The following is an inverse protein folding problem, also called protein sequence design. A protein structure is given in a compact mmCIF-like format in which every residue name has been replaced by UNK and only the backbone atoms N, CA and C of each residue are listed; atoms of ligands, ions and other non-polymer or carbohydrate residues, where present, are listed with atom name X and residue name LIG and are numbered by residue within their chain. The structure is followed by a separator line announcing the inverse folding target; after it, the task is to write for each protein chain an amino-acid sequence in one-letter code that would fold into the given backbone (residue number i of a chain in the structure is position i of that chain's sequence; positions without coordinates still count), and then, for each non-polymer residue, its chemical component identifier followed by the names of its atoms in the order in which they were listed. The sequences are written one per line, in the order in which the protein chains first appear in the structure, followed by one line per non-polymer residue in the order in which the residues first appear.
data_IF_785264211591
#
_entry.id   IF_785264211591
#
_cell.length_a   1.000
_cell.length_b   1.000
_cell.length_c   1.000
_cell.angle_alpha   90.00
_cell.angle_beta   90.00
_cell.angle_gamma   90.00
#
_symmetry.space_group_name_H-M   'P 1'
#
loop_
_entity.id
_entity.type
_entity.pdbx_description
1 polymer ?
#
# COMPACT_ATOMS: atom_id res chain seq x y z
N UNK A 1 62.96 -1.72 -25.40
CA UNK A 1 62.45 -0.37 -25.12
C UNK A 1 62.47 0.16 -26.09
N UNK A 2 61.49 1.40 -26.06
CA UNK A 2 60.69 2.44 -26.85
C UNK A 2 59.33 1.59 -27.58
N UNK A 3 58.78 2.30 -28.45
CA UNK A 3 57.90 2.03 -29.44
C UNK A 3 56.55 2.38 -28.53
N UNK A 4 55.37 3.33 -28.20
CA UNK A 4 55.17 4.85 -29.02
C UNK A 4 54.40 4.27 -30.01
N UNK A 5 52.39 4.99 -29.80
CA UNK A 5 52.32 5.67 -31.13
C UNK A 5 51.50 6.54 -30.21
N UNK A 6 51.20 7.96 -30.91
CA UNK A 6 50.39 8.73 -30.39
C UNK A 6 49.42 9.18 -31.52
N UNK A 7 48.01 9.58 -31.26
CA UNK A 7 47.12 10.35 -32.45
C UNK A 7 45.96 10.98 -31.30
N UNK A 8 46.62 12.16 -31.34
CA UNK A 8 44.93 13.27 -31.28
C UNK A 8 45.00 13.28 -32.99
N UNK A 9 43.74 13.56 -32.83
CA UNK A 9 42.71 14.38 -34.57
C UNK A 9 41.77 15.54 -33.83
N UNK A 10 41.59 16.35 -34.13
CA UNK A 10 40.14 17.25 -33.72
C UNK A 10 39.34 17.32 -35.03
N UNK A 11 38.02 17.91 -34.96
CA UNK A 11 37.46 18.05 -36.06
C UNK A 11 35.95 18.53 -35.81
N UNK A 12 35.97 19.77 -35.85
CA UNK A 12 34.42 20.43 -35.42
C UNK A 12 34.02 20.86 -37.00
N UNK A 13 32.32 21.10 -36.66
CA UNK A 13 31.59 21.89 -37.28
C UNK A 13 30.41 21.63 -37.03
N UNK A 14 29.32 22.79 -36.89
CA UNK A 14 27.75 22.96 -37.53
C UNK A 14 27.13 22.40 -36.54
N UNK A 15 26.18 23.37 -35.46
CA UNK A 15 25.12 23.44 -35.48
C UNK A 15 24.01 23.31 -36.39
N UNK A 16 22.66 22.48 -36.74
CA UNK A 16 21.97 22.80 -37.78
C UNK A 16 20.14 22.90 -37.30
N UNK A 17 20.25 24.19 -37.65
CA UNK A 17 18.69 24.86 -36.95
C UNK A 17 17.95 23.75 -37.93
N UNK A 18 16.56 23.01 -37.25
CA UNK A 18 15.48 22.47 -37.87
C UNK A 18 14.28 23.12 -37.44
N UNK A 19 13.84 24.40 -38.66
CA UNK A 19 12.75 24.70 -38.11
C UNK A 19 11.66 24.11 -39.13
N UNK A 20 10.76 23.00 -37.97
CA UNK A 20 10.13 22.51 -38.57
C UNK A 20 8.39 23.03 -39.06
N UNK A 21 8.47 23.43 -39.86
CA UNK A 21 7.04 24.52 -40.12
C UNK A 21 6.50 23.44 -40.56
N UNK A 22 5.28 23.74 -39.61
CA UNK A 22 3.84 22.84 -40.06
C UNK A 22 2.71 23.65 -40.65
N UNK A 23 2.54 23.04 -41.73
CA UNK A 23 1.56 23.92 -42.95
C UNK A 23 0.19 23.45 -42.54
N UNK A 24 -1.19 24.75 -42.11
CA UNK A 24 -2.63 24.21 -41.98
C UNK A 24 -3.00 23.79 -43.41
N UNK A 25 -3.36 22.72 -43.61
CA UNK A 25 -3.95 22.56 -44.78
C UNK A 25 -5.45 22.62 -44.64
N UNK A 26 -5.85 23.78 -45.45
CA UNK A 26 -7.24 24.38 -45.62
C UNK A 26 -7.75 23.48 -46.52
N UNK A 27 -8.94 22.15 -45.91
CA UNK A 27 -9.61 21.56 -46.79
C UNK A 27 -10.86 21.84 -46.99
N UNK A 28 -12.05 22.33 -47.73
CA UNK A 28 -13.13 22.97 -47.38
C UNK A 28 -14.05 22.46 -48.68
N UNK A 29 -15.45 21.73 -47.83
CA UNK A 29 -16.48 21.60 -48.73
C UNK A 29 -17.63 21.86 -47.89
N UNK A 30 -18.41 22.21 -47.46
CA UNK A 30 -19.72 22.42 -48.80
C UNK A 30 -20.56 21.22 -47.92
N UNK A 31 -22.06 21.14 -47.81
CA UNK A 31 -22.70 22.02 -47.24
C UNK A 31 -23.64 21.19 -46.78
N UNK A 32 -24.71 22.68 -46.03
CA UNK A 32 -25.98 22.08 -45.04
C UNK A 32 -26.63 23.37 -44.68
N UNK A 33 -27.61 23.27 -44.57
CA UNK A 33 -28.73 24.64 -44.22
C UNK A 33 -30.00 24.40 -43.82
N UNK A 34 -30.86 25.17 -42.71
CA UNK A 34 -30.46 26.23 -42.24
C UNK A 34 -31.88 26.31 -41.21
N UNK A 35 -32.12 27.29 -40.21
CA UNK A 35 -33.35 27.49 -39.55
C UNK A 35 -32.96 26.99 -37.89
N UNK A 36 -32.88 28.04 -36.47
CA UNK A 36 -33.24 28.99 -36.60
C UNK A 36 -34.64 29.11 -35.91
N UNK A 37 -35.14 29.54 -34.39
CA UNK A 37 -35.99 30.28 -33.78
C UNK A 37 -36.90 30.07 -33.38
N UNK A 38 -37.91 30.85 -32.44
CA UNK A 38 -37.38 31.06 -31.38
C UNK A 38 -38.10 30.72 -29.99
N UNK A 39 -38.16 31.32 -29.28
CA UNK A 39 -38.25 30.92 -27.78
C UNK A 39 -39.91 31.41 -27.64
N UNK A 40 -40.64 30.99 -26.61
CA UNK A 40 -41.26 32.32 -25.82
C UNK A 40 -40.61 32.00 -24.47
N UNK A 41 -40.96 33.14 -23.11
CA UNK A 41 -40.57 33.23 -21.77
C UNK A 41 -41.72 33.36 -20.96
N UNK A 42 -41.47 32.57 -19.90
CA UNK A 42 -42.41 33.10 -18.98
C UNK A 42 -41.68 33.15 -17.31
N UNK A 43 -41.77 34.40 -17.07
CA UNK A 43 -40.92 34.31 -15.75
C UNK A 43 -42.13 33.81 -13.90
N UNK A 44 -41.17 33.69 -13.14
CA UNK A 44 -41.48 33.87 -11.82
C UNK A 44 -40.03 33.77 -11.14
N UNK A 45 -40.48 34.44 -9.97
CA UNK A 45 -39.27 34.90 -9.12
C UNK A 45 -38.95 33.99 -7.65
N UNK A 46 -37.93 34.29 -7.43
CA UNK A 46 -37.45 33.76 -5.90
C UNK A 46 -36.21 32.55 -5.63
N UNK A 47 -35.15 34.13 -5.86
CA UNK A 47 -33.31 33.61 -5.13
C UNK A 47 -32.96 34.22 -4.21
N UNK A 48 -32.71 34.23 -2.74
CA UNK A 48 -31.98 34.57 -1.84
C UNK A 48 -30.79 34.95 -2.03
N UNK A 49 -30.14 35.73 -2.06
CA UNK A 49 -28.73 35.88 -2.06
C UNK A 49 -28.28 36.33 -0.16
N UNK A 50 -26.73 36.22 -0.42
CA UNK A 50 -26.85 35.73 1.18
C UNK A 50 -26.88 37.31 2.43
N UNK A 51 -26.86 36.74 3.61
CA UNK A 51 -26.81 37.46 4.57
C UNK A 51 -25.45 38.05 4.57
N UNK A 52 -25.62 39.46 5.06
CA UNK A 52 -23.96 40.17 4.63
C UNK A 52 -23.51 39.63 6.27
N UNK A 53 -22.27 39.56 6.49
CA UNK A 53 -21.22 39.52 7.49
C UNK A 53 -20.52 40.81 8.20
N UNK A 54 -21.05 41.60 9.05
CA UNK A 54 -20.64 42.62 9.62
C UNK A 54 -19.16 42.69 9.68
N UNK A 55 -17.80 43.32 9.24
CA UNK A 55 -16.78 43.39 10.02
C UNK A 55 -16.33 44.50 10.79
N UNK A 56 -17.24 44.42 11.89
CA UNK A 56 -16.63 45.84 12.78
C UNK A 56 -15.52 46.05 13.41
N UNK A 57 -14.98 46.71 12.40
CA UNK A 57 -13.43 46.98 12.57
C UNK A 57 -13.25 47.99 13.94
N UNK A 58 -12.36 47.53 15.03
CA UNK A 58 -11.89 47.97 15.89
C UNK A 58 -10.80 48.20 16.07
N UNK A 59 -10.25 49.61 15.90
CA UNK A 59 -8.76 50.26 15.73
C UNK A 59 -8.08 50.38 17.14
N UNK A 60 -7.06 49.43 16.93
CA UNK A 60 -6.06 49.45 18.37
C UNK A 60 -4.79 50.52 17.94
N UNK A 61 -4.39 51.69 18.78
CA UNK A 61 -3.75 52.19 18.40
C UNK A 61 -2.56 51.71 19.31
N UNK A 62 -1.27 51.03 18.68
CA UNK A 62 -0.29 50.32 19.24
C UNK A 62 0.65 52.22 19.35
N UNK A 63 1.14 52.38 21.02
CA UNK A 63 2.12 52.90 21.23
C UNK A 63 3.59 51.84 21.68
N UNK A 64 4.49 52.55 20.99
CA UNK A 64 5.81 51.56 21.06
C UNK A 64 6.36 52.14 22.23
N UNK A 65 6.58 51.55 23.40
CA UNK A 65 7.77 51.85 24.30
C UNK A 65 8.75 50.39 24.43
N UNK A 66 10.20 50.45 23.95
CA UNK A 66 11.28 49.54 24.48
C UNK A 66 11.25 48.80 25.33
N UNK A 67 11.54 47.61 25.66
CA UNK A 67 11.96 46.25 26.60
C UNK A 67 10.77 45.68 27.08
N UNK A 68 11.13 44.51 27.31
CA UNK A 68 10.64 43.85 27.79
C UNK A 68 8.80 43.18 27.97
N UNK A 69 8.14 42.30 27.21
CA UNK A 69 6.48 42.19 27.76
C UNK A 69 6.78 40.76 26.98
N UNK A 70 6.44 39.28 28.38
CA UNK A 70 5.55 38.87 27.44
C UNK A 70 4.05 38.59 28.03
N UNK A 71 3.04 39.02 27.22
CA UNK A 71 1.81 39.45 27.51
C UNK A 71 1.50 37.85 27.13
N UNK A 72 0.44 37.11 28.50
CA UNK A 72 -0.67 36.08 28.40
C UNK A 72 -1.33 36.25 28.32
N UNK A 73 -2.59 35.91 26.77
CA UNK A 73 -3.96 36.89 26.82
C UNK A 73 -4.87 35.32 27.10
N UNK A 74 -4.95 35.35 27.69
CA UNK A 74 -6.21 34.33 28.34
C UNK A 74 -7.85 34.30 27.96
N UNK A 75 -8.50 33.93 27.22
CA UNK A 75 -9.78 33.35 26.63
C UNK A 75 -10.58 32.52 27.62
N UNK A 76 -11.73 33.31 28.24
CA UNK A 76 -13.04 32.45 28.65
C UNK A 76 -14.34 33.04 28.02
N UNK A 77 -15.02 31.50 27.33
CA UNK A 77 -16.57 32.04 27.01
C UNK A 77 -17.16 31.38 27.97
N UNK A 78 -18.17 31.78 28.01
CA UNK A 78 -18.97 31.59 28.89
C UNK A 78 -20.66 31.48 27.14
N UNK A 79 -21.19 30.35 27.57
CA UNK A 79 -22.35 30.03 26.49
C UNK A 79 -23.63 30.44 27.55
N UNK A 80 -24.78 31.20 27.72
CA UNK A 80 -26.12 31.13 28.81
C UNK A 80 -26.92 30.91 27.52
N UNK A 81 -27.52 29.85 27.78
CA UNK A 81 -28.67 29.56 26.85
C UNK A 81 -30.00 29.40 28.19
N UNK A 82 -31.05 30.29 26.96
CA UNK A 82 -32.62 30.69 28.55
C UNK A 82 -33.48 29.76 27.74
N UNK A 83 -34.20 29.16 28.48
CA UNK A 83 -35.63 28.52 28.08
C UNK A 83 -36.86 28.55 29.17
N UNK A 84 -37.84 28.94 28.56
CA UNK A 84 -39.02 29.02 29.39
C UNK A 84 -40.19 28.19 29.54
N UNK A 85 -40.55 27.61 30.60
CA UNK A 85 -41.27 26.58 30.55
C UNK A 85 -42.56 26.63 30.24
N UNK A 86 -43.59 25.20 30.19
CA UNK A 86 -44.74 25.03 30.20
C UNK A 86 -44.84 24.04 30.76
N UNK A 87 -46.28 23.53 31.53
CA UNK A 87 -46.54 22.61 32.12
C UNK A 87 -48.01 22.10 31.44
N UNK A 88 -49.02 20.61 31.30
CA UNK A 88 -48.69 19.62 32.23
C UNK A 88 -48.77 18.36 31.06
N UNK A 89 -49.20 17.07 31.79
CA UNK A 89 -50.33 16.57 32.45
C UNK A 89 -49.54 15.18 33.05
N UNK A 90 -49.62 14.63 34.24
CA UNK A 90 -49.60 13.20 34.48
C UNK A 90 -50.86 12.16 33.77
N UNK A 91 -50.38 11.16 33.05
CA UNK A 91 -50.67 9.69 34.15
C UNK A 91 -49.62 8.43 34.12
N UNK A 92 -49.77 8.05 35.18
CA UNK A 92 -49.29 7.09 35.99
C UNK A 92 -48.62 5.41 35.32
N UNK A 93 -47.10 5.73 35.39
CA UNK A 93 -46.63 4.70 35.85
C UNK A 93 -46.82 2.83 35.97
N UNK A 94 -46.08 2.39 36.47
CA UNK A 94 -44.62 2.33 36.54
C UNK A 94 -44.07 0.95 35.81
N UNK A 95 -43.17 0.28 36.25
CA UNK A 95 -41.41 0.58 35.75
C UNK A 95 -40.85 -0.77 35.23
N UNK A 96 -39.30 -0.74 34.77
CA UNK A 96 -38.44 -1.26 35.07
C UNK A 96 -36.61 -0.52 34.93
N UNK A 97 -36.06 -1.10 35.94
CA UNK A 97 -34.54 -0.62 36.34
C UNK A 97 -33.94 0.22 35.40
N UNK A 98 -33.42 1.81 35.34
CA UNK A 98 -32.16 2.00 35.03
C UNK A 98 -31.10 1.32 35.49
N UNK A 99 -30.01 1.47 33.95
CA UNK A 99 -28.47 1.96 34.72
C UNK A 99 -27.64 1.29 33.55
N UNK A 100 -26.77 2.42 33.00
CA UNK A 100 -26.45 3.51 33.02
C UNK A 100 -25.13 3.84 32.00
N UNK A 101 -24.85 4.88 30.77
CA UNK A 101 -23.82 4.99 30.35
C UNK A 101 -22.57 5.20 30.96
N UNK A 102 -21.88 4.95 31.16
CA UNK A 102 -20.25 5.43 31.16
C UNK A 102 -19.57 4.14 31.07
N UNK A 103 -18.67 4.28 30.39
CA UNK A 103 -17.71 3.19 30.23
C UNK A 103 -16.83 3.31 28.37
N UNK A 104 -16.12 4.29 28.60
CA UNK A 104 -15.90 4.13 26.44
C UNK A 104 -14.50 4.48 27.07
N UNK A 105 -13.49 3.75 27.39
CA UNK A 105 -11.97 4.12 27.81
C UNK A 105 -11.28 2.48 27.79
N UNK A 106 -10.30 2.51 27.36
CA UNK A 106 -9.36 1.71 27.55
C UNK A 106 -9.95 -0.39 27.35
N UNK A 107 -10.32 -0.28 25.87
CA UNK A 107 -10.19 -1.48 25.40
C UNK A 107 -8.57 -2.02 24.89
N UNK A 108 -7.52 -2.17 25.09
CA UNK A 108 -6.80 -3.32 25.16
C UNK A 108 -6.95 -3.72 23.81
N UNK A 109 -6.32 -4.40 22.54
CA UNK A 109 -6.75 -5.11 21.19
C UNK A 109 -5.79 -6.11 21.95
N UNK A 110 -6.74 -6.97 22.98
CA UNK A 110 -6.52 -8.69 23.69
C UNK A 110 -6.77 -9.48 22.70
N UNK A 111 -5.40 -9.87 21.47
CA UNK A 111 -5.54 -11.77 20.82
C UNK A 111 -6.59 -11.85 20.11
N UNK A 112 -7.68 -11.02 19.37
CA UNK A 112 -8.25 -11.58 18.40
C UNK A 112 -7.93 -12.71 17.20
N UNK A 113 -6.43 -13.67 17.52
CA UNK A 113 -6.01 -14.23 16.79
C UNK A 113 -5.94 -15.65 17.16
N UNK A 114 -6.44 -16.12 18.08
CA UNK A 114 -6.26 -17.51 18.55
C UNK A 114 -7.74 -17.79 18.57
N UNK A 115 -8.93 -17.51 17.70
CA UNK A 115 -10.40 -18.13 17.63
C UNK A 115 -9.96 -18.96 16.47
N UNK A 116 -9.51 -18.80 15.31
CA UNK A 116 -9.73 -19.30 14.23
C UNK A 116 -8.21 -20.29 14.11
N UNK A 117 -8.04 -21.27 14.14
CA UNK A 117 -6.81 -22.14 14.24
C UNK A 117 -6.43 -22.37 12.46
N UNK A 118 -6.53 -21.20 11.72
CA UNK A 118 -5.91 -21.35 10.58
C UNK A 118 -4.54 -21.52 10.59
N UNK A 119 -3.98 -22.88 10.51
CA UNK A 119 -2.94 -23.77 10.25
C UNK A 119 -2.42 -22.87 8.51
N UNK A 120 -1.54 -21.82 9.24
CA UNK A 120 -0.74 -21.30 7.82
C UNK A 120 0.13 -22.45 7.48
N UNK A 121 -0.23 -22.82 6.79
CA UNK A 121 0.57 -23.77 5.81
C UNK A 121 1.45 -23.55 4.41
N UNK A 122 2.50 -23.23 4.58
CA UNK A 122 3.39 -22.32 3.33
C UNK A 122 3.58 -23.82 2.33
N UNK A 123 3.59 -23.26 1.35
CA UNK A 123 3.40 -24.47 -0.08
C UNK A 123 5.09 -23.24 -0.84
N UNK A 124 4.86 -21.93 -1.46
CA UNK A 124 5.79 -21.59 -1.70
C UNK A 124 7.30 -21.79 -1.55
N UNK A 125 7.14 -21.47 -0.49
CA UNK A 125 7.70 -21.88 0.99
C UNK A 125 9.01 -23.13 1.04
N UNK A 126 7.97 -23.95 0.21
CA UNK A 126 8.92 -25.37 -0.02
C UNK A 126 9.38 -25.67 -1.64
N UNK A 127 9.03 -24.72 -2.31
CA UNK A 127 9.23 -24.49 -4.03
C UNK A 127 10.62 -25.02 -4.21
N UNK A 128 10.97 -25.83 -5.16
CA UNK A 128 12.72 -25.78 -5.76
C UNK A 128 12.56 -25.84 -7.35
N UNK A 129 13.64 -25.24 -7.76
CA UNK A 129 15.11 -24.70 -7.27
C UNK A 129 14.62 -23.47 -6.18
N UNK A 130 15.61 -23.37 -5.39
CA UNK A 130 15.41 -22.18 -4.55
C UNK A 130 15.47 -20.66 -5.82
N UNK A 131 14.54 -19.91 -5.17
CA UNK A 131 14.93 -18.82 -6.49
C UNK A 131 16.53 -18.39 -7.11
N UNK A 132 16.62 -17.50 -8.19
CA UNK A 132 17.69 -17.38 -8.48
C UNK A 132 19.24 -18.30 -8.59
N UNK A 133 18.55 -19.59 -8.46
CA UNK A 133 19.97 -20.58 -8.17
C UNK A 133 19.24 -22.08 -9.25
N UNK A 134 20.12 -22.88 -8.48
CA UNK A 134 20.16 -24.26 -8.77
C UNK A 134 20.46 -25.13 -7.78
N UNK A 135 19.99 -24.45 -6.44
CA UNK A 135 19.30 -25.25 -5.34
C UNK A 135 18.52 -26.16 -4.69
N UNK A 136 17.99 -27.33 -4.56
CA UNK A 136 16.91 -27.93 -4.63
C UNK A 136 17.18 -27.94 -2.77
N UNK A 137 15.43 -27.79 -2.39
CA UNK A 137 15.14 -27.55 -0.93
C UNK A 137 15.33 -29.65 -0.33
N UNK A 138 15.84 -29.99 0.75
CA UNK A 138 15.43 -30.75 1.51
C UNK A 138 13.77 -31.71 1.48
N UNK A 139 13.42 -32.48 0.70
CA UNK A 139 11.67 -32.99 0.72
C UNK A 139 11.22 -32.88 2.34
N UNK A 140 10.47 -31.71 2.34
CA UNK A 140 9.61 -32.27 3.91
C UNK A 140 8.17 -32.48 3.62
N UNK A 141 8.13 -33.51 4.30
CA UNK A 141 6.51 -34.13 4.28
C UNK A 141 5.50 -33.70 4.74
N UNK A 142 4.00 -33.62 4.53
CA UNK A 142 3.20 -32.77 5.18
C UNK A 142 3.11 -32.74 6.75
N UNK A 143 2.94 -33.93 7.27
CA UNK A 143 3.04 -34.04 8.42
C UNK A 143 4.07 -33.58 9.19
N UNK A 144 5.22 -33.16 8.75
CA UNK A 144 6.43 -32.89 9.46
C UNK A 144 6.72 -31.20 8.87
N UNK A 145 6.08 -30.15 8.32
CA UNK A 145 6.49 -29.12 8.33
C UNK A 145 6.52 -28.23 9.62
N UNK A 146 5.45 -28.52 10.76
CA UNK A 146 5.66 -28.20 12.30
C UNK A 146 6.12 -28.73 12.73
N UNK A 147 7.21 -27.62 13.89
CA UNK A 147 8.39 -27.57 13.98
C UNK A 147 8.14 -28.45 15.60
N UNK A 148 6.57 -29.07 15.77
CA UNK A 148 6.41 -29.76 17.33
C UNK A 148 6.48 -31.32 17.12
N UNK A 149 5.88 -31.32 15.11
CA UNK A 149 6.71 -32.73 14.69
C UNK A 149 8.48 -33.28 15.36
N UNK A 150 8.36 -34.25 16.23
CA UNK A 150 9.98 -34.75 16.16
C UNK A 150 10.11 -35.32 15.03
N UNK A 151 11.61 -34.44 13.89
CA UNK A 151 12.25 -35.41 13.37
C UNK A 151 13.88 -35.13 13.29
N UNK A 152 14.17 -36.24 13.83
CA UNK A 152 15.37 -36.59 14.33
C UNK A 152 16.49 -36.24 12.79
N UNK A 153 16.07 -36.60 11.90
CA UNK A 153 16.88 -36.76 10.46
C UNK A 153 16.36 -36.13 9.62
N UNK A 154 15.99 -34.79 10.10
CA UNK A 154 16.00 -33.65 9.47
C UNK A 154 17.08 -32.85 8.81
N UNK A 155 17.54 -33.14 7.63
CA UNK A 155 18.66 -32.55 7.28
C UNK A 155 18.58 -31.71 6.20
N UNK A 156 18.34 -30.34 6.55
CA UNK A 156 18.08 -28.92 5.13
C UNK A 156 19.13 -28.60 4.60
N UNK A 157 19.46 -28.32 3.28
CA UNK A 157 20.30 -28.22 2.64
C UNK A 157 20.83 -26.55 3.12
N UNK A 158 21.86 -26.27 3.36
CA UNK A 158 22.33 -24.79 3.74
C UNK A 158 22.16 -23.79 1.77
N UNK A 159 21.86 -22.94 2.63
CA UNK A 159 22.07 -21.85 1.61
C UNK A 159 21.99 -20.68 1.74
N UNK A 160 23.14 -19.48 1.27
CA UNK A 160 22.86 -18.34 1.66
C UNK A 160 23.53 -17.52 -0.20
N UNK A 161 22.81 -16.91 -0.41
CA UNK A 161 23.40 -16.52 -2.08
C UNK A 161 24.37 -15.30 -1.79
N UNK A 162 25.37 -15.39 -3.17
CA UNK A 162 26.35 -14.78 -2.67
C UNK A 162 26.26 -13.09 -2.77
N UNK A 163 25.05 -12.65 -3.16
CA UNK A 163 24.96 -11.35 -2.59
C UNK A 163 24.41 -10.85 -1.45
N UNK A 164 24.32 -11.83 -0.62
CA UNK A 164 23.73 -11.61 0.61
C UNK A 164 25.49 -12.15 1.37
N UNK A 165 25.98 -12.59 0.94
CA UNK A 165 27.11 -13.42 1.42
C UNK A 165 28.26 -12.06 1.00
N UNK A 166 28.26 -11.34 0.37
CA UNK A 166 28.94 -9.95 -0.21
C UNK A 166 28.52 -9.02 1.14
N UNK A 167 27.84 -9.02 1.86
CA UNK A 167 27.57 -7.81 3.18
C UNK A 167 27.58 -6.79 2.74
N UNK A 168 26.48 -6.57 1.91
CA UNK A 168 25.78 -5.10 1.56
C UNK A 168 25.11 -4.84 3.09
N UNK A 169 24.81 -3.27 2.35
CA UNK A 169 24.15 -2.75 3.85
C UNK A 169 23.02 -2.98 4.35
N UNK A 170 22.41 -3.64 3.48
CA UNK A 170 20.78 -4.22 3.22
C UNK A 170 21.01 -5.91 4.37
N UNK A 171 21.87 -6.29 4.37
CA UNK A 171 22.21 -7.38 4.24
C UNK A 171 22.87 -7.59 5.52
N UNK A 172 22.54 -8.35 6.65
CA UNK A 172 23.31 -8.81 8.64
C UNK A 172 24.41 -9.60 7.70
N UNK A 173 25.60 -9.87 9.19
CA UNK A 173 26.59 -10.71 8.86
C UNK A 173 26.13 -12.18 8.67
N UNK A 174 27.13 -12.85 8.96
CA UNK A 174 26.59 -14.69 9.57
C UNK A 174 26.80 -14.99 11.01
N UNK A 175 26.03 -15.81 11.57
CA UNK A 175 25.62 -15.56 13.01
C UNK A 175 26.62 -15.69 13.87
N UNK A 176 27.85 -16.23 13.39
CA UNK A 176 29.15 -16.49 13.71
C UNK A 176 30.15 -15.52 13.76
N UNK A 177 30.16 -14.46 13.24
CA UNK A 177 30.41 -13.64 12.58
C UNK A 177 31.04 -12.49 14.04
N UNK A 178 32.58 -12.28 14.19
CA UNK A 178 32.51 -11.81 15.37
C UNK A 178 32.04 -10.04 15.42
N UNK A 179 31.45 -10.20 16.40
CA UNK A 179 30.31 -8.21 16.69
C UNK A 179 29.36 -8.67 16.15
N UNK A 180 29.07 -9.86 15.16
CA UNK A 180 27.54 -9.59 15.16
C UNK A 180 26.67 -10.07 16.61
N UNK A 181 26.14 -9.79 16.88
CA UNK A 181 24.98 -10.22 17.94
C UNK A 181 23.59 -9.62 18.09
N UNK A 182 22.72 -10.32 17.20
CA UNK A 182 21.22 -9.64 16.44
C UNK A 182 20.36 -9.77 17.71
N UNK A 183 19.41 -8.62 17.99
CA UNK A 183 18.73 -8.75 18.91
C UNK A 183 17.43 -9.07 18.98
N UNK A 184 17.10 -10.66 18.33
CA UNK A 184 15.93 -11.01 18.29
C UNK A 184 14.65 -10.69 18.71
N UNK A 185 13.30 -10.96 18.26
CA UNK A 185 12.52 -10.16 18.63
C UNK A 185 12.18 -9.22 19.26
N UNK A 186 13.26 -8.05 18.81
CA UNK A 186 12.71 -7.00 19.12
C UNK A 186 13.42 -6.09 18.44
N UNK A 187 13.26 -4.63 18.62
CA UNK A 187 14.09 -3.51 17.65
C UNK A 187 15.27 -3.38 18.04
N UNK A 188 16.09 -3.90 17.03
CA UNK A 188 17.90 -3.80 16.85
C UNK A 188 18.64 -2.61 16.00
N UNK A 189 18.44 -1.33 17.06
CA UNK A 189 18.97 -0.54 16.38
C UNK A 189 17.71 0.13 15.24
N UNK A 190 18.63 0.26 14.02
CA UNK A 190 17.46 0.79 12.72
C UNK A 190 16.57 -0.92 11.68
N UNK A 191 17.31 -1.83 12.39
CA UNK A 191 16.60 -2.72 11.95
C UNK A 191 15.27 -3.65 13.08
N UNK A 192 14.17 -3.34 12.67
CA UNK A 192 13.49 -4.33 13.81
C UNK A 192 13.15 -5.14 13.27
N UNK A 193 13.30 -6.13 14.33
CA UNK A 193 13.44 -7.67 14.22
C UNK A 193 11.92 -8.40 14.97
N UNK A 194 11.51 -7.58 15.40
CA UNK A 194 10.21 -7.97 16.47
C UNK A 194 9.11 -8.94 14.58
N UNK A 195 8.78 -10.06 14.68
CA UNK A 195 7.85 -10.72 13.88
C UNK A 195 6.69 -10.17 13.64
N UNK A 196 5.83 -9.63 12.86
CA UNK A 196 4.47 -8.90 13.00
C UNK A 196 3.19 -10.47 13.51
N UNK A 197 4.16 -11.29 13.30
CA UNK A 197 3.16 -12.55 13.90
C UNK A 197 3.28 -12.72 15.51
N UNK A 198 4.03 -12.44 16.40
CA UNK A 198 4.54 -12.61 17.42
C UNK A 198 6.15 -12.72 18.01
N UNK A 199 6.61 -13.57 18.79
CA UNK A 199 7.84 -14.10 19.18
C UNK A 199 7.88 -15.68 18.07
N UNK A 200 9.06 -15.31 17.98
CA UNK A 200 9.31 -16.94 17.11
C UNK A 200 10.38 -17.32 18.16
N UNK A 201 10.78 -18.20 17.82
CA UNK A 201 11.93 -18.99 18.50
C UNK A 201 13.31 -18.87 18.11
N UNK A 202 13.98 -18.94 18.58
CA UNK A 202 15.91 -18.79 18.42
C UNK A 202 16.65 -19.97 18.78
N UNK A 203 16.89 -20.79 17.84
CA UNK A 203 17.70 -22.07 17.96
C UNK A 203 19.44 -22.04 17.52
N UNK A 204 20.00 -22.38 18.46
CA UNK A 204 21.33 -22.34 17.75
C UNK A 204 22.02 -20.86 17.06
N UNK A 205 21.40 -20.19 18.01
CA UNK A 205 21.98 -18.69 18.05
C UNK A 205 20.79 -18.01 16.55
N UNK A 206 20.16 -18.64 15.50
CA UNK A 206 19.52 -18.62 14.13
C UNK A 206 17.58 -18.84 14.50
N UNK A 207 17.45 -17.67 14.39
CA UNK A 207 15.74 -17.30 14.17
C UNK A 207 14.75 -18.80 13.37
N UNK A 208 13.87 -19.95 14.15
CA UNK A 208 13.42 -20.15 13.35
C UNK A 208 12.50 -19.87 12.76
N UNK A 209 11.66 -20.52 11.61
CA UNK A 209 10.48 -19.73 10.62
C UNK A 209 9.13 -20.14 11.43
N UNK A 210 8.24 -19.33 11.82
CA UNK A 210 6.98 -19.08 12.87
C UNK A 210 6.31 -20.59 12.10
N UNK A 211 6.41 -20.43 10.57
CA UNK A 211 5.20 -21.44 9.93
C UNK A 211 5.85 -22.88 9.60
N UNK A 212 7.10 -23.24 9.91
CA UNK A 212 7.47 -24.57 9.55
C UNK A 212 8.91 -24.57 8.87
N UNK A 213 9.67 -26.13 9.13
CA UNK A 213 10.42 -26.48 8.00
C UNK A 213 10.16 -26.11 6.62
N UNK A 214 11.54 -25.68 5.85
CA UNK A 214 10.82 -25.47 4.47
C UNK A 214 12.48 -25.95 3.81
N UNK A 215 12.82 -27.22 4.28
CA UNK A 215 13.85 -28.18 3.59
C UNK A 215 15.18 -27.51 3.07
N UNK A 216 15.75 -26.20 3.82
CA UNK A 216 16.52 -25.08 3.71
C UNK A 216 17.20 -23.69 4.48
N UNK A 217 18.24 -24.94 5.13
CA UNK A 217 18.54 -23.24 6.36
C UNK A 217 19.40 -22.27 5.70
N UNK A 218 19.99 -21.57 6.61
CA UNK A 218 20.63 -19.71 6.04
C UNK A 218 19.65 -18.86 5.90
N UNK A 219 19.87 -17.95 4.66
CA UNK A 219 18.84 -17.13 4.16
C UNK A 219 18.88 -16.82 3.02
N UNK A 220 19.02 -16.99 1.79
CA UNK A 220 18.98 -17.45 0.40
C UNK A 220 18.95 -16.24 0.11
N UNK A 221 18.29 -15.65 -0.29
CA UNK A 221 18.13 -14.04 -0.78
C UNK A 221 18.01 -13.12 0.31
N UNK A 222 17.19 -13.37 0.60
CA UNK A 222 16.95 -12.21 2.08
C UNK A 222 17.97 -11.88 2.94
N UNK A 223 17.99 -10.87 3.26
CA UNK A 223 18.96 -9.85 3.72
C UNK A 223 19.03 -10.07 5.64
N UNK A 224 17.92 -10.22 6.24
CA UNK A 224 18.01 -10.20 7.48
C UNK A 224 17.72 -11.85 8.36
N UNK A 225 18.33 -12.00 9.08
CA UNK A 225 17.90 -13.39 9.93
C UNK A 225 16.55 -12.91 10.62
N UNK A 226 15.90 -14.20 10.42
CA UNK A 226 14.06 -13.93 10.86
C UNK A 226 13.65 -13.20 9.90
N UNK A 227 12.81 -12.05 10.11
CA UNK A 227 11.74 -11.49 9.87
C UNK A 227 12.03 -10.37 8.40
N UNK A 228 11.68 -10.30 7.29
CA UNK A 228 12.31 -9.59 6.35
C UNK A 228 11.17 -8.51 5.80
N UNK A 229 10.86 -7.71 6.34
CA UNK A 229 9.45 -6.84 6.48
C UNK A 229 9.52 -6.15 4.84
N UNK A 230 8.16 -6.02 3.96
CA UNK A 230 8.27 -5.25 3.07
C UNK A 230 6.93 -4.71 3.28
N UNK A 231 6.33 -3.98 2.30
CA UNK A 231 4.75 -3.45 2.38
C UNK A 231 4.83 -3.13 1.11
N UNK A 232 3.11 -3.62 1.41
CA UNK A 232 2.37 -3.61 0.14
C UNK A 232 1.30 -2.79 -0.02
N UNK A 233 1.56 -1.72 -0.99
CA UNK A 233 0.15 -0.67 -1.65
C UNK A 233 -1.19 -1.28 -2.12
N UNK A 234 -1.41 -1.53 -1.75
CA UNK A 234 -2.83 -2.44 -2.35
C UNK A 234 -3.88 -0.96 -3.02
N UNK A 235 -3.22 -0.39 -3.96
CA UNK A 235 -3.86 0.75 -4.97
C UNK A 235 -5.12 1.01 -5.47
N UNK A 236 -6.29 0.32 -5.22
CA UNK A 236 -7.57 0.57 -5.87
C UNK A 236 -8.09 1.53 -6.41
N UNK A 237 -9.42 1.30 -7.19
CA UNK A 237 -9.92 1.73 -7.60
C UNK A 237 -12.03 1.26 -8.19
N UNK A 238 -12.61 1.69 -8.11
CA UNK A 238 -14.04 1.26 -9.03
C UNK A 238 -13.89 1.14 -10.47
N UNK A 239 -14.26 -0.06 -11.36
CA UNK A 239 -13.83 0.14 -13.02
C UNK A 239 -15.08 1.38 -13.39
N UNK A 240 -15.26 1.89 -14.42
CA UNK A 240 -15.81 2.82 -14.80
C UNK A 240 -16.05 2.89 -16.24
N UNK A 241 -17.29 2.69 -17.03
CA UNK A 241 -17.57 3.11 -18.61
C UNK A 241 -16.84 4.73 -18.61
N UNK A 242 -17.35 4.86 -19.91
CA UNK A 242 -17.00 6.29 -20.09
C UNK A 242 -18.15 7.30 -20.43
N UNK A 243 -19.07 7.03 -19.15
CA UNK A 243 -19.75 8.08 -18.94
C UNK A 243 -19.23 8.04 -17.35
N UNK A 244 -18.55 7.52 -16.57
CA UNK A 244 -17.99 7.38 -15.39
C UNK A 244 -18.55 6.22 -14.50
N UNK A 245 -19.86 5.78 -15.03
CA UNK A 245 -20.41 5.13 -13.86
C UNK A 245 -19.73 4.15 -13.73
N UNK A 246 -20.19 3.47 -12.38
CA UNK A 246 -19.01 1.88 -11.80
C UNK A 246 -19.83 0.61 -12.84
N UNK A 247 -19.21 -0.13 -13.06
CA UNK A 247 -19.37 -1.25 -13.78
C UNK A 247 -19.93 -2.67 -13.33
N UNK A 248 -21.22 -2.84 -12.80
CA UNK A 248 -21.30 -4.39 -12.26
C UNK A 248 -21.01 -6.09 -12.69
N UNK A 249 -20.51 -6.37 -12.31
CA UNK A 249 -20.47 -7.54 -12.58
C UNK A 249 -21.53 -8.57 -13.01
N UNK A 250 -21.87 -8.90 -14.06
CA UNK A 250 -23.14 -9.94 -14.24
C UNK A 250 -23.81 -10.65 -13.75
N UNK A 251 -22.39 -11.56 -13.15
CA UNK A 251 -22.78 -12.78 -12.34
C UNK A 251 -23.46 -12.85 -11.10
N UNK A 252 -22.89 -11.50 -10.43
CA UNK A 252 -23.29 -11.16 -8.67
C UNK A 252 -23.86 -9.52 -8.16
N UNK A 253 -24.05 -9.13 -9.45
CA UNK A 253 -24.86 -7.97 -8.95
C UNK A 253 -23.86 -6.28 -8.97
N UNK A 254 -22.91 -6.94 -7.96
CA UNK A 254 -21.08 -6.12 -7.48
C UNK A 254 -20.72 -5.48 -8.28
N UNK A 255 -20.17 -4.07 -8.10
CA UNK A 255 -19.40 -3.45 -8.80
C UNK A 255 -17.73 -3.93 -9.38
N UNK A 256 -17.36 -4.30 -10.43
CA UNK A 256 -15.90 -4.92 -10.47
C UNK A 256 -15.07 -3.62 -9.64
N UNK A 257 -13.76 -3.85 -9.05
CA UNK A 257 -13.11 -3.19 -8.26
C UNK A 257 -11.63 -3.21 -9.17
N UNK A 258 -10.95 -2.70 -9.96
CA UNK A 258 -9.86 -2.69 -10.13
C UNK A 258 -8.40 -2.49 -8.74
N UNK A 259 -7.18 -2.57 -9.27
CA UNK A 259 -6.23 -2.12 -8.76
C UNK A 259 -4.95 -2.11 -9.47
N UNK A 260 -3.95 -1.76 -9.07
CA UNK A 260 -2.79 -1.84 -9.66
C UNK A 260 -1.63 -2.62 -9.22
N UNK A 261 -1.17 -3.37 -10.88
CA UNK A 261 -0.66 -4.10 -10.42
C UNK A 261 0.72 -4.39 -11.67
N UNK A 262 1.54 -4.36 -11.23
CA UNK A 262 2.96 -4.57 -11.65
C UNK A 262 3.23 -6.15 -11.67
N UNK A 263 4.03 -6.38 -13.73
CA UNK A 263 4.56 -7.83 -13.90
C UNK A 263 5.99 -7.28 -13.33
N UNK A 264 6.50 -8.59 -12.54
CA UNK A 264 7.96 -8.05 -12.15
C UNK A 264 8.56 -8.69 -13.12
N UNK A 265 9.67 -8.06 -13.01
CA UNK A 265 10.98 -8.57 -13.99
C UNK A 265 11.97 -10.20 -13.94
N UNK A 266 11.74 -10.32 -12.44
CA UNK A 266 12.17 -11.77 -12.13
C UNK A 266 11.84 -12.89 -12.23
N UNK A 267 10.53 -12.93 -11.88
CA UNK A 267 9.74 -14.39 -12.28
C UNK A 267 8.68 -14.03 -13.60
N UNK A 268 8.36 -12.72 -14.01
CA UNK A 268 7.47 -12.66 -14.90
C UNK A 268 5.91 -12.69 -13.81
N UNK A 269 5.58 -13.31 -12.80
CA UNK A 269 4.59 -12.90 -12.43
C UNK A 269 3.88 -11.56 -12.04
N UNK A 270 2.66 -11.40 -12.21
CA UNK A 270 1.95 -9.92 -11.47
C UNK A 270 1.76 -10.04 -9.85
N UNK A 271 1.96 -8.99 -9.43
CA UNK A 271 1.98 -8.72 -7.97
C UNK A 271 1.60 -7.23 -7.53
N UNK A 272 1.14 -7.00 -6.74
CA UNK A 272 1.53 -5.41 -5.99
C UNK A 272 2.11 -4.95 -6.06
N UNK A 273 2.50 -3.46 -6.48
CA UNK A 273 4.05 -2.84 -6.09
C UNK A 273 4.00 -2.29 -4.83
N UNK A 274 4.58 -3.60 -4.10
CA UNK A 274 5.67 -3.12 -2.83
C UNK A 274 6.49 -4.06 -2.56
N UNK A 275 7.53 -3.27 -1.86
CA UNK A 275 9.21 -3.65 -1.66
C UNK A 275 9.23 -3.67 -0.25
N UNK A 276 10.93 -3.77 -0.28
CA UNK A 276 11.46 -3.83 0.97
C UNK A 276 11.37 -2.56 2.24
N UNK A 277 11.17 -2.51 3.51
CA UNK A 277 10.79 -1.49 4.32
C UNK A 277 12.49 -1.30 4.07
N UNK A 278 13.10 -0.01 4.33
CA UNK A 278 14.48 0.42 4.42
C UNK A 278 15.03 0.30 5.70
N UNK A 279 15.87 0.36 6.15
CA UNK A 279 16.81 0.59 7.44
C UNK A 279 16.00 2.26 8.25
N UNK A 280 15.46 1.84 9.25
CA UNK A 280 14.80 3.21 10.05
C UNK A 280 13.51 3.41 9.26
N UNK A 281 13.19 3.05 7.91
CA UNK A 281 12.10 3.63 7.65
C UNK A 281 10.84 3.49 8.00
N UNK A 282 9.61 4.02 7.77
CA UNK A 282 8.54 3.87 8.34
C UNK A 282 7.55 3.23 7.33
N UNK A 283 7.04 2.04 7.73
CA UNK A 283 6.08 1.31 6.78
C UNK A 283 5.25 2.38 6.03
N UNK A 284 4.80 3.40 6.20
CA UNK A 284 3.58 4.37 5.57
C UNK A 284 4.49 5.79 4.33
N UNK A 285 5.68 5.33 4.65
CA UNK A 285 6.72 5.83 3.68
C UNK A 285 6.96 4.62 2.94
N UNK A 286 7.36 3.46 3.13
CA UNK A 286 7.55 2.77 2.31
C UNK A 286 6.57 2.23 1.64
N UNK A 287 5.19 2.29 2.22
CA UNK A 287 3.71 2.13 0.98
C UNK A 287 3.83 3.27 -0.13
N UNK A 288 4.03 4.46 -0.03
CA UNK A 288 4.25 5.40 -0.92
C UNK A 288 5.80 5.29 -1.71
N UNK A 289 6.89 5.21 -0.98
CA UNK A 289 8.00 4.89 -1.91
C UNK A 289 7.56 3.98 -2.75
N UNK A 290 7.50 3.20 -2.59
CA UNK A 290 7.54 1.48 -3.69
C UNK A 290 6.12 1.55 -4.92
N UNK A 291 5.19 2.31 -4.15
CA UNK A 291 4.01 2.76 -5.07
C UNK A 291 4.66 3.85 -6.14
N UNK A 292 5.36 5.06 -5.98
CA UNK A 292 5.71 5.76 -6.84
C UNK A 292 6.87 5.28 -7.46
N UNK A 293 7.57 4.50 -6.95
CA UNK A 293 8.80 3.87 -8.03
C UNK A 293 8.39 3.13 -8.89
N UNK A 294 8.16 1.64 -8.44
CA UNK A 294 7.52 0.86 -8.93
C UNK A 294 6.11 0.69 -9.97
N UNK A 295 5.12 1.63 -9.67
CA UNK A 295 4.01 1.80 -10.71
C UNK A 295 4.37 3.30 -11.14
N UNK A 296 4.39 3.88 -11.21
CA UNK A 296 4.95 5.39 -11.53
C UNK A 296 6.24 5.85 -12.01
N UNK A 297 6.92 5.14 -11.75
CA UNK A 297 8.88 5.31 -12.42
C UNK A 297 9.10 6.69 -11.83
N UNK A 298 9.11 6.86 -10.30
CA UNK A 298 9.57 7.68 -9.88
C UNK A 298 10.88 8.35 -10.11
N UNK A 299 11.32 7.52 -9.86
CA UNK A 299 13.21 7.58 -10.03
C UNK A 299 13.44 8.04 -11.23
N UNK A 300 13.18 8.09 -12.41
CA UNK A 300 13.03 8.20 -13.77
C UNK A 300 12.55 9.88 -13.79
N UNK A 301 11.83 10.26 -13.40
CA UNK A 301 11.14 12.07 -13.24
C UNK A 301 12.06 13.30 -13.32
N UNK A 302 11.76 13.97 -13.14
CA UNK A 302 12.02 15.48 -12.92
C UNK A 302 11.43 15.79 -11.45
N UNK A 303 12.57 16.99 -10.81
CA UNK A 303 11.98 17.50 -9.56
C UNK A 303 10.39 17.75 -9.85
N UNK A 304 9.86 18.20 -10.86
CA UNK A 304 8.93 19.34 -10.89
C UNK A 304 7.67 18.24 -10.95
N UNK A 305 7.96 17.09 -11.53
CA UNK A 305 7.03 15.67 -12.14
C UNK A 305 6.43 15.14 -10.94
N UNK A 306 7.56 14.94 -9.71
CA UNK A 306 7.96 14.16 -8.83
C UNK A 306 6.93 15.37 -7.45
N UNK A 307 7.02 16.48 -7.65
CA UNK A 307 6.62 17.50 -7.00
C UNK A 307 4.74 16.75 -6.74
N UNK A 308 4.52 17.40 -8.61
CA UNK A 308 3.41 17.12 -9.49
C UNK A 308 2.58 15.30 -8.81
N UNK A 309 2.98 14.76 -8.95
CA UNK A 309 2.56 13.62 -8.37
C UNK A 309 2.80 12.93 -6.71
N UNK A 310 3.76 13.94 -6.10
CA UNK A 310 3.59 13.88 -5.04
C UNK A 310 2.24 14.57 -4.29
N UNK A 311 1.68 15.79 -4.85
CA UNK A 311 0.62 16.13 -4.42
C UNK A 311 -0.63 15.86 -5.42
N UNK A 312 -0.97 15.16 -6.20
CA UNK A 312 -1.96 13.65 -6.72
C UNK A 312 -2.20 13.14 -5.51
N UNK A 313 -1.06 12.00 -5.17
CA UNK A 313 -0.99 11.15 -4.49
C UNK A 313 -1.03 11.37 -2.69
N UNK A 314 -0.93 12.59 -2.60
CA UNK A 314 -1.67 13.32 -1.04
C UNK A 314 -2.95 12.81 -0.61
N UNK A 315 -3.67 13.39 -1.49
CA UNK A 315 -4.54 13.06 -1.21
C UNK A 315 -5.12 11.38 -0.88
N UNK A 316 -4.75 10.61 -2.20
CA UNK A 316 -4.67 9.34 -2.29
C UNK A 316 -4.12 8.16 -0.66
N UNK A 317 -2.49 8.82 -0.44
CA UNK A 317 -2.37 8.75 1.24
C UNK A 317 -2.59 9.06 2.12
N UNK A 318 -3.14 9.91 2.16
CA UNK A 318 -3.42 10.61 3.60
C UNK A 318 -5.22 11.01 3.54
N UNK A 319 -6.08 10.00 3.14
CA UNK A 319 -7.54 9.66 3.49
C UNK A 319 -7.42 8.42 3.96
N UNK A 320 -8.89 8.05 4.83
CA UNK A 320 -9.10 6.76 5.00
C UNK A 320 -8.68 5.60 4.12
N UNK A 321 -7.97 4.84 5.06
CA UNK A 321 -7.05 3.46 4.68
C UNK A 321 -7.17 2.30 5.26
N UNK A 322 -6.91 1.11 5.35
CA UNK A 322 -6.85 0.09 5.95
C UNK A 322 -6.29 -0.46 5.78
N UNK A 323 -4.93 -1.68 6.84
CA UNK A 323 -4.49 -2.47 6.81
C UNK A 323 -5.50 -3.60 6.54
N UNK A 324 -5.11 -4.28 4.96
CA UNK A 324 -5.87 -5.82 4.57
C UNK A 324 -4.85 -6.91 5.34
N UNK A 325 -3.77 -6.75 5.83
CA UNK A 325 -2.89 -8.39 5.80
C UNK A 325 -1.95 -7.64 6.73
N UNK A 326 -1.54 -8.17 7.63
CA UNK A 326 0.08 -8.46 8.49
C UNK A 326 0.77 -9.13 8.86
N UNK A 327 1.75 -9.84 8.95
CA UNK A 327 2.23 -10.73 9.30
C UNK A 327 2.75 -11.68 7.63
N UNK A 328 3.52 -13.28 8.17
CA UNK A 328 3.99 -14.07 7.22
C UNK A 328 3.57 -13.96 5.70
N UNK A 329 4.22 -13.90 4.94
CA UNK A 329 4.08 -14.17 3.28
C UNK A 329 4.71 -15.69 3.23
N UNK A 330 3.65 -16.76 2.51
CA UNK A 330 4.24 -17.78 1.53
C UNK A 330 4.96 -17.36 0.48
N UNK A 331 6.04 -16.94 0.40
CA UNK A 331 7.52 -16.70 -0.27
C UNK A 331 7.95 -17.57 -0.61
N UNK A 332 8.60 -18.30 -2.32
CA UNK A 332 9.41 -18.76 -2.50
C UNK A 332 11.04 -18.59 -1.76
N UNK A 333 11.32 -17.50 -1.23
CA UNK A 333 12.58 -17.26 -0.83
C UNK A 333 12.89 -17.63 0.48
N UNK A 334 11.41 -17.81 1.37
CA UNK A 334 11.52 -18.06 2.44
C UNK A 334 12.49 -18.86 2.64
N UNK A 335 13.35 -19.22 4.20
CA UNK A 335 13.90 -20.30 4.62
C UNK A 335 13.62 -20.96 6.15
N UNK A 336 14.12 -22.05 6.41
CA UNK A 336 14.32 -22.20 8.01
C UNK A 336 14.59 -21.10 8.57
N UNK A 337 15.12 -20.19 8.68
CA UNK A 337 15.90 -18.81 9.40
C UNK A 337 15.84 -17.32 8.60
N UNK A 338 15.28 -17.34 7.64
CA UNK A 338 14.49 -16.15 7.27
C UNK A 338 13.42 -16.17 6.63
N UNK A 339 12.35 -15.12 6.61
CA UNK A 339 11.35 -15.12 5.71
C UNK A 339 10.74 -13.81 5.54
N UNK A 340 10.10 -13.88 4.47
CA UNK A 340 8.80 -12.89 4.05
C UNK A 340 7.67 -12.37 5.23
N UNK A 341 8.16 -10.90 5.91
CA UNK A 341 6.41 -11.04 6.31
C UNK A 341 6.07 -9.15 5.36
N UNK A 342 5.05 -9.09 5.46
CA UNK A 342 4.65 -7.60 4.86
C UNK A 342 3.32 -6.80 5.81
N UNK A 343 3.52 -5.70 5.72
CA UNK A 343 1.65 -5.03 6.36
C UNK A 343 1.60 -4.55 4.52
N UNK A 344 0.35 -5.13 4.39
CA UNK A 344 -0.12 -4.70 2.89
C UNK A 344 -1.62 -3.41 3.79
N UNK A 345 -1.79 -2.47 2.86
CA UNK A 345 -2.94 -1.67 3.24
C UNK A 345 -3.61 -0.99 1.86
N UNK A 346 -4.74 -0.71 1.77
CA UNK A 346 -5.69 -0.54 0.54
C UNK A 346 -5.86 0.64 0.78
N UNK A 347 -5.27 1.69 -0.34
CA UNK A 347 -5.89 2.82 -0.23
C UNK A 347 -6.76 2.93 -1.79
N UNK A 348 -7.56 3.73 -1.78
CA UNK A 348 -9.04 3.65 -2.47
C UNK A 348 -9.35 4.87 -3.14
N UNK A 349 -9.77 5.07 -4.28
CA UNK A 349 -10.09 5.95 -5.01
C UNK A 349 -11.71 5.94 -5.07
N UNK A 350 -12.65 6.57 -4.21
CA UNK A 350 -14.01 5.71 -4.39
C UNK A 350 -14.80 6.58 -5.59
N UNK A 351 -14.22 8.29 -6.22
CA UNK A 351 -15.05 8.54 -6.95
C UNK A 351 -14.09 8.81 -8.27
N UNK A 352 -13.12 8.53 -8.28
CA UNK A 352 -11.92 8.03 -9.45
C UNK A 352 -10.92 9.51 -9.96
N UNK A 353 -11.39 10.59 -9.11
CA UNK A 353 -10.86 11.85 -9.36
C UNK A 353 -9.31 12.04 -8.94
N UNK A 354 -8.57 10.95 -8.76
CA UNK A 354 -7.25 10.62 -8.37
C UNK A 354 -6.86 9.76 -9.20
N UNK A 355 -7.19 8.99 -9.41
CA UNK A 355 -6.54 7.69 -9.95
C UNK A 355 -7.03 7.27 -11.37
N UNK A 356 -7.91 7.87 -11.95
CA UNK A 356 -8.66 8.07 -13.23
C UNK A 356 -7.64 8.75 -14.64
N UNK A 357 -6.56 9.92 -13.84
CA UNK A 357 -5.85 10.21 -14.64
C UNK A 357 -4.17 10.05 -14.21
N UNK A 358 -3.72 8.97 -13.27
CA UNK A 358 -2.58 9.00 -13.04
C UNK A 358 -1.92 8.12 -14.00
N UNK A 359 -1.03 8.73 -14.44
CA UNK A 359 0.36 7.77 -15.36
C UNK A 359 1.06 6.80 -15.08
N UNK A 360 0.31 5.64 -15.26
CA UNK A 360 1.15 4.46 -14.62
C UNK A 360 2.02 3.75 -15.65
N UNK A 361 3.30 4.01 -14.69
CA UNK A 361 4.49 3.53 -15.55
C UNK A 361 5.34 2.94 -15.32
N UNK A 362 5.93 1.85 -15.66
CA UNK A 362 6.86 0.78 -14.77
C UNK A 362 8.23 1.55 -14.35
N UNK A 363 8.16 1.30 -13.13
CA UNK A 363 9.64 1.33 -12.40
C UNK A 363 10.57 0.56 -12.45
N UNK A 364 11.96 0.52 -12.41
CA UNK A 364 13.31 -0.16 -12.90
C UNK A 364 13.10 -1.52 -12.25
N UNK A 365 12.45 -2.58 -11.26
CA UNK A 365 12.31 -3.80 -11.16
C UNK A 365 10.64 -4.54 -11.72
N UNK A 366 10.01 -3.26 -12.32
CA UNK A 366 8.61 -3.55 -12.85
C UNK A 366 8.52 -3.55 -14.14
N UNK A 367 8.22 -4.88 -15.17
CA UNK A 367 8.29 -5.05 -16.75
C UNK A 367 6.85 -4.55 -17.11
N UNK A 368 5.94 -4.71 -16.65
CA UNK A 368 5.29 -4.02 -16.63
C UNK A 368 3.97 -3.18 -15.57
N UNK A 369 3.30 -2.56 -16.50
CA UNK A 369 2.30 -1.65 -15.24
C UNK A 369 1.03 -2.07 -15.47
N UNK A 370 -0.14 -2.10 -14.63
CA UNK A 370 -1.47 -1.66 -15.37
C UNK A 370 -2.19 -1.81 -14.19
N UNK A 371 -4.02 -1.07 -14.88
CA UNK A 371 -4.84 -1.43 -13.54
C UNK A 371 -5.27 -3.11 -14.19
N UNK A 372 -5.47 -3.80 -13.13
CA UNK A 372 -6.28 -4.98 -13.44
C UNK A 372 -7.84 -5.35 -12.45
N UNK A 373 -8.61 -5.65 -13.69
CA UNK A 373 -9.75 -6.08 -12.72
C UNK A 373 -9.51 -7.45 -12.22
N UNK A 374 -10.10 -7.14 -10.90
CA UNK A 374 -10.03 -8.14 -9.72
C UNK A 374 -11.13 -8.99 -10.03
N UNK A 375 -10.82 -10.50 -9.77
CA UNK A 375 -11.72 -11.65 -9.88
C UNK A 375 -10.90 -13.01 -9.26
N UNK A 376 -11.43 -13.91 -8.86
CA UNK A 376 -10.98 -15.03 -8.43
C UNK A 376 -10.25 -15.78 -9.29
N UNK A 377 -10.07 -15.74 -10.73
CA UNK A 377 -9.09 -16.51 -11.64
C UNK A 377 -7.55 -16.03 -11.68
N UNK A 378 -7.39 -14.62 -11.02
CA UNK A 378 -6.01 -14.26 -10.78
C UNK A 378 -5.05 -14.51 -10.35
N UNK A 379 -4.53 -15.24 -11.29
CA UNK A 379 -2.81 -15.61 -10.47
C UNK A 379 -1.73 -14.31 -10.08
N UNK A 380 -1.77 -14.22 -8.96
CA UNK A 380 -0.67 -13.46 -8.28
C UNK A 380 0.56 -13.73 -7.22
N UNK A 381 1.66 -13.67 -7.93
CA UNK A 381 2.84 -13.76 -6.43
C UNK A 381 2.36 -13.93 -5.51
N UNK A 382 3.43 -15.04 -4.96
CA UNK A 382 3.58 -15.26 -3.27
C UNK A 382 2.10 -14.98 -2.66
N UNK A 383 1.47 -14.20 -1.77
CA UNK A 383 -0.20 -14.58 -0.58
C UNK A 383 -0.47 -13.40 -1.95
N UNK A 384 -0.52 -12.40 -2.62
CA UNK A 384 -1.25 -11.21 -3.17
C UNK A 384 -2.57 -11.55 -3.18
N UNK A 385 -2.92 -12.21 -4.08
CA UNK A 385 -4.57 -12.93 -3.90
C UNK A 385 -5.15 -12.92 -2.94
N UNK A 386 -4.71 -13.48 -2.12
CA UNK A 386 -5.33 -13.61 -0.57
C UNK A 386 -5.91 -11.74 -0.12
N UNK A 387 -4.35 -11.41 0.07
CA UNK A 387 -4.90 -9.49 -0.04
C UNK A 387 -5.44 -9.09 -1.06
N UNK A 388 -5.58 -9.37 -2.28
CA UNK A 388 -6.52 -8.79 -3.26
C UNK A 388 -7.96 -9.08 -2.48
N UNK A 389 -8.04 -10.35 -2.52
CA UNK A 389 -9.40 -10.98 -1.71
C UNK A 389 -10.07 -10.41 -0.96
N UNK A 390 -9.03 -10.39 0.11
CA UNK A 390 -9.43 -9.73 1.53
C UNK A 390 -9.87 -8.40 1.17
N UNK A 391 -9.33 -7.00 0.18
CA UNK A 391 -10.00 -6.22 -0.09
C UNK A 391 -11.46 -6.04 -0.67
N UNK A 392 -11.61 -7.32 -1.64
CA UNK A 392 -13.18 -7.03 -2.54
C UNK A 392 -14.05 -7.83 -1.08
N UNK A 393 -13.63 -8.47 -0.32
CA UNK A 393 -14.31 -8.48 0.94
C UNK A 393 -15.07 -7.33 1.78
N UNK A 394 -13.60 -6.35 2.14
CA UNK A 394 -14.11 -5.19 2.78
C UNK A 394 -14.57 -3.87 2.23
N UNK A 395 -14.61 -3.95 0.87
CA UNK A 395 -15.11 -3.09 -0.50
C UNK A 395 -16.69 -3.59 -0.86
N UNK A 396 -16.80 -4.71 -0.64
CA UNK A 396 -18.33 -5.44 -0.76
C UNK A 396 -17.90 -5.62 -2.49
N UNK A 397 -17.38 -5.81 -3.24
CA UNK A 397 -16.92 -5.72 -4.71
C UNK A 397 -17.24 -7.06 -5.03
N UNK A 398 -17.01 -7.53 -6.66
CA UNK A 398 -16.94 -8.65 -7.10
C UNK A 398 -15.50 -9.80 -6.80
N UNK A 399 -15.56 -11.05 -6.55
CA UNK A 399 -15.05 -11.98 -6.77
C UNK A 399 -15.08 -13.40 -7.26
N UNK A 400 -16.15 -14.17 -6.76
CA UNK A 400 -16.61 -15.12 -7.51
C UNK A 400 -17.51 -14.63 -8.80
N UNK A 401 -16.78 -15.51 -9.84
CA UNK A 401 -16.97 -15.61 -11.07
C UNK A 401 -17.98 -16.81 -11.79
N UNK A 402 -18.01 -17.92 -10.90
CA UNK A 402 -19.19 -18.65 -10.68
C UNK A 402 -20.42 -17.92 -10.05
N UNK A 403 -21.84 -18.03 -10.42
CA UNK A 403 -22.79 -18.08 -9.71
C UNK A 403 -23.01 -18.98 -8.41
N UNK A 404 -23.19 -18.32 -7.24
CA UNK A 404 -23.43 -18.97 -6.01
C UNK A 404 -24.56 -19.97 -6.40
N UNK A 405 -24.44 -21.21 -5.67
CA UNK A 405 -25.96 -22.21 -5.44
C UNK A 405 -27.21 -21.18 -5.28
N UNK A 406 -27.98 -21.64 -6.03
CA UNK A 406 -28.91 -20.41 -6.12
C UNK A 406 -29.69 -21.13 -4.74
N UNK A 407 -30.43 -20.34 -3.96
CA UNK A 407 -30.92 -21.02 -2.73
C UNK A 407 -32.30 -20.44 -3.29
N UNK A 408 -32.49 -21.88 -4.07
CA UNK A 408 -34.23 -22.41 -3.90
C UNK A 408 -34.41 -22.11 -2.25
N UNK A 409 -35.65 -21.31 -2.47
CA UNK A 409 -36.79 -21.43 -1.00
C UNK A 409 -37.95 -22.18 -0.81
#
# INVERSE_FOLDING_TARGET
MRGVLVKRAAGAARLGTVLGFWRCGLGCSRLGRVCWNPCPAVCNRGAPVPLSMLLLHSALRARTVPGVSRAVAVFTFAVALSARPAWCVLQRRPPLSNLSTNCWSHLQPVNMLNSYNVKLYHSKALTSPYPGSHVERSQVPADKVGWLTEWKDYNPVEYTAKSVLAGPSWADPQINDKGFSPKFNERDGEVDRKSLNGTYVVENGRPRNPVGRTGLTGRGLLGRWGPNHAADPVVTRWKRDGSGNKIAHPVTGRNILQFVAIKRRDCGEWAIPGGMVDPGEKISATLKREFEEEALNSLQKSPEEKAELGKQLHKLFSQEHFVVYRGYVDDPRNTDNAWMETEAVNYHDETGETLDNLPLEAGDDAGMVKWVDISEKLKLYASHSYFVKLVTEKRGAHWSENPGPECHE
#
